data_IF_978602832217
#
_entry.id   IF_978602832217
#
_cell.length_a   1.000
_cell.length_b   1.000
_cell.length_c   1.000
_cell.angle_alpha   90.00
_cell.angle_beta   90.00
_cell.angle_gamma   90.00
#
_symmetry.space_group_name_H-M   'P 1'
#
loop_
_entity.id
_entity.type
_entity.pdbx_description
1 polymer ?
#
# COMPACT_ATOMS: atom_id res chain seq x y z
N UNK A 1 15.01 23.40 -76.67
CA UNK A 1 15.87 22.57 -76.39
C UNK A 1 16.53 21.62 -75.43
N UNK A 2 15.85 20.98 -74.91
CA UNK A 2 17.17 20.40 -73.81
C UNK A 2 17.99 20.64 -73.02
N UNK A 3 17.94 21.27 -72.12
CA UNK A 3 18.68 20.58 -70.98
C UNK A 3 18.11 19.75 -69.83
N UNK A 4 18.15 18.68 -69.94
CA UNK A 4 17.51 17.27 -68.94
C UNK A 4 18.86 17.31 -67.89
N UNK A 5 17.98 16.00 -66.47
CA UNK A 5 19.05 15.70 -65.67
C UNK A 5 20.06 16.40 -64.41
N UNK A 6 19.25 16.45 -63.57
CA UNK A 6 19.83 16.42 -62.26
C UNK A 6 19.08 16.43 -60.79
N UNK A 7 18.44 15.65 -61.01
CA UNK A 7 17.41 15.22 -59.91
C UNK A 7 17.89 13.80 -58.99
N UNK A 8 18.95 13.16 -58.88
CA UNK A 8 19.82 11.85 -58.90
C UNK A 8 20.19 12.31 -57.80
N UNK A 9 20.72 13.33 -57.25
CA UNK A 9 22.02 13.66 -56.05
C UNK A 9 21.00 13.44 -54.64
N UNK A 10 20.82 12.32 -54.23
CA UNK A 10 20.50 11.34 -52.84
C UNK A 10 21.45 11.89 -52.00
N UNK A 11 20.95 12.92 -50.93
CA UNK A 11 21.66 13.14 -49.80
C UNK A 11 21.78 11.29 -49.09
N UNK A 12 22.75 10.96 -49.30
CA UNK A 12 23.27 9.76 -48.67
C UNK A 12 23.70 10.02 -47.01
N UNK A 13 23.24 10.67 -46.15
CA UNK A 13 23.02 10.45 -45.14
C UNK A 13 22.67 9.50 -44.50
N UNK A 14 23.65 8.48 -44.22
CA UNK A 14 23.41 7.55 -43.51
C UNK A 14 23.26 7.42 -41.71
N UNK A 15 21.78 7.49 -41.93
CA UNK A 15 21.50 7.60 -40.15
C UNK A 15 21.95 7.19 -38.98
N UNK A 16 22.66 8.02 -38.10
CA UNK A 16 22.32 7.76 -37.06
C UNK A 16 20.80 8.05 -35.77
N UNK A 17 20.00 8.39 -36.92
CA UNK A 17 18.86 8.71 -35.53
C UNK A 17 17.49 7.57 -36.07
N UNK A 18 18.08 6.78 -36.12
CA UNK A 18 17.12 5.44 -36.12
C UNK A 18 17.48 4.39 -35.22
N UNK A 19 18.15 4.37 -34.42
CA UNK A 19 18.38 3.63 -32.83
C UNK A 19 17.45 3.97 -32.03
N UNK A 20 17.88 5.67 -31.87
CA UNK A 20 17.11 6.85 -30.77
C UNK A 20 15.66 6.62 -31.22
N UNK A 21 14.72 6.69 -32.01
CA UNK A 21 13.32 6.11 -31.59
C UNK A 21 12.82 4.68 -31.37
N UNK A 22 13.40 3.89 -31.70
CA UNK A 22 13.05 1.93 -30.85
C UNK A 22 13.31 2.47 -29.29
N UNK A 23 14.62 2.91 -29.26
CA UNK A 23 14.55 3.06 -27.77
C UNK A 23 13.91 4.10 -26.77
N UNK A 24 13.53 4.80 -27.52
CA UNK A 24 12.57 6.04 -26.67
C UNK A 24 10.85 4.85 -26.40
N UNK A 25 10.94 4.73 -27.40
CA UNK A 25 9.47 3.55 -27.78
C UNK A 25 9.53 2.72 -26.20
N UNK A 26 10.85 1.83 -26.37
CA UNK A 26 10.37 0.87 -25.39
C UNK A 26 11.03 1.26 -24.03
N UNK A 27 11.18 2.48 -23.76
CA UNK A 27 11.55 2.99 -22.65
C UNK A 27 10.34 3.49 -21.76
N UNK A 28 9.17 4.24 -23.08
CA UNK A 28 8.36 4.33 -22.56
C UNK A 28 7.09 3.60 -22.29
N UNK A 29 7.09 2.57 -22.47
CA UNK A 29 6.52 1.20 -22.53
C UNK A 29 6.75 0.39 -21.17
N UNK A 30 7.99 0.44 -20.89
CA UNK A 30 8.62 0.34 -19.53
C UNK A 30 8.29 1.17 -18.35
N UNK A 31 8.15 2.36 -18.98
CA UNK A 31 8.00 2.98 -17.70
C UNK A 31 6.03 3.00 -17.42
N UNK A 32 5.71 3.16 -18.49
CA UNK A 32 3.89 3.11 -18.49
C UNK A 32 3.81 1.85 -17.47
N UNK A 33 4.11 0.69 -17.68
CA UNK A 33 4.23 -0.57 -16.56
C UNK A 33 4.53 -0.21 -15.17
N UNK A 34 5.55 0.23 -15.09
CA UNK A 34 6.11 0.84 -13.64
C UNK A 34 5.22 1.84 -13.27
N UNK A 35 4.31 2.48 -13.76
CA UNK A 35 3.53 3.97 -13.25
C UNK A 35 3.57 4.05 -11.97
N UNK A 36 2.71 2.94 -11.86
CA UNK A 36 1.64 2.79 -10.17
C UNK A 36 2.19 2.18 -9.16
N UNK A 37 3.34 1.52 -9.44
CA UNK A 37 5.10 1.68 -8.66
C UNK A 37 5.70 2.49 -8.68
N UNK A 38 5.93 3.24 -9.20
CA UNK A 38 6.94 4.16 -9.55
C UNK A 38 5.69 5.58 -8.13
N UNK A 39 4.43 5.29 -8.53
CA UNK A 39 3.91 6.21 -7.97
C UNK A 39 3.75 5.91 -6.42
N UNK A 40 3.56 4.97 -6.19
CA UNK A 40 3.38 4.28 -4.87
C UNK A 40 5.18 4.69 -4.15
N UNK A 41 6.16 4.71 -4.34
CA UNK A 41 7.73 5.02 -4.18
C UNK A 41 7.61 6.34 -3.90
N UNK A 42 6.98 7.57 -4.88
CA UNK A 42 6.95 8.57 -4.90
C UNK A 42 5.98 8.76 -3.20
N UNK A 43 4.84 8.23 -3.48
CA UNK A 43 4.21 8.59 -1.98
C UNK A 43 4.30 8.29 -0.76
N UNK A 44 5.59 7.43 -0.77
CA UNK A 44 6.39 6.30 0.27
C UNK A 44 7.39 7.50 0.80
N UNK A 45 7.96 8.32 -0.58
CA UNK A 45 9.12 9.35 -0.09
C UNK A 45 8.37 10.37 0.71
N UNK A 46 7.33 10.88 0.50
CA UNK A 46 6.17 12.33 0.51
C UNK A 46 6.09 11.64 1.97
N UNK A 47 5.89 10.12 2.67
CA UNK A 47 4.70 10.10 3.29
C UNK A 47 6.34 10.04 4.82
N UNK A 48 7.52 9.56 3.87
CA UNK A 48 9.03 9.85 4.97
C UNK A 48 9.27 11.07 5.50
N UNK A 49 9.00 12.22 4.85
CA UNK A 49 9.27 13.48 4.79
C UNK A 49 8.26 14.32 5.96
N UNK A 50 6.92 13.89 5.56
CA UNK A 50 5.91 14.31 6.24
C UNK A 50 6.04 13.89 7.48
N UNK A 51 6.30 12.73 7.68
CA UNK A 51 6.26 12.33 9.23
C UNK A 51 7.63 12.75 10.13
N UNK A 52 8.60 12.78 9.30
CA UNK A 52 9.88 13.77 9.95
C UNK A 52 9.54 14.80 10.59
N UNK A 53 8.60 15.85 9.52
CA UNK A 53 8.25 16.98 9.90
C UNK A 53 7.84 16.98 10.92
N UNK A 54 6.66 16.10 11.06
CA UNK A 54 5.71 15.87 12.44
C UNK A 54 6.58 15.95 13.69
N UNK A 55 7.58 14.69 13.50
CA UNK A 55 8.42 14.92 14.85
C UNK A 55 9.27 15.91 15.18
N UNK A 56 9.64 16.83 13.92
CA UNK A 56 10.05 18.28 14.86
C UNK A 56 9.23 19.22 15.62
N UNK A 57 7.54 18.98 15.49
CA UNK A 57 6.41 19.72 15.74
C UNK A 57 5.97 19.43 16.93
N UNK A 58 6.17 17.69 17.58
CA UNK A 58 6.74 17.17 18.36
C UNK A 58 7.51 18.00 19.69
N UNK A 59 8.70 18.11 18.98
CA UNK A 59 9.80 19.10 19.94
C UNK A 59 9.58 20.12 19.92
N UNK A 60 9.30 20.86 18.96
CA UNK A 60 8.82 22.35 19.32
C UNK A 60 7.76 22.23 20.37
N UNK A 61 6.55 21.78 20.36
CA UNK A 61 5.32 21.88 21.36
C UNK A 61 5.47 21.50 22.91
N UNK A 62 6.95 20.77 22.45
CA UNK A 62 7.70 20.01 24.07
C UNK A 62 8.13 21.61 24.45
N UNK A 63 9.15 21.76 23.59
CA UNK A 63 9.96 23.14 23.81
C UNK A 63 8.97 24.13 24.88
N UNK A 64 7.71 24.90 23.82
CA UNK A 64 6.78 25.20 23.97
C UNK A 64 6.26 25.54 25.32
N UNK A 65 5.43 23.94 25.40
CA UNK A 65 5.05 23.62 27.08
C UNK A 65 6.26 23.91 28.18
N UNK A 66 7.75 23.59 27.95
CA UNK A 66 8.77 23.97 28.68
C UNK A 66 8.57 25.04 29.31
N UNK A 67 8.46 26.28 27.91
CA UNK A 67 8.71 27.86 28.19
C UNK A 67 7.40 27.91 29.06
N UNK A 68 6.30 28.04 28.53
CA UNK A 68 5.38 27.83 29.43
C UNK A 68 4.95 27.95 30.98
N UNK A 69 5.60 26.76 31.10
CA UNK A 69 6.02 26.19 32.60
C UNK A 69 6.76 27.13 33.14
N UNK A 70 7.94 27.31 32.52
CA UNK A 70 8.82 28.50 33.08
C UNK A 70 8.11 29.71 32.94
N UNK A 71 7.36 30.15 32.50
CA UNK A 71 6.40 31.62 32.57
C UNK A 71 5.69 31.25 33.54
N UNK A 72 5.23 30.18 33.68
CA UNK A 72 4.14 29.82 35.08
C UNK A 72 4.98 30.16 36.31
N UNK A 73 6.16 29.51 36.32
CA UNK A 73 6.43 29.54 37.55
C UNK A 73 7.45 30.97 37.79
N UNK A 74 7.29 31.90 36.95
CA UNK A 74 7.95 32.83 37.27
C UNK A 74 6.81 34.11 37.07
N UNK A 75 5.78 33.72 37.35
CA UNK A 75 4.33 34.20 37.66
C UNK A 75 3.87 34.77 36.15
N UNK A 76 4.24 34.74 35.24
CA UNK A 76 4.17 35.52 33.79
C UNK A 76 3.21 34.98 33.02
N UNK A 77 3.20 33.87 33.78
CA UNK A 77 1.89 32.75 32.73
C UNK A 77 0.74 31.96 33.65
N UNK A 78 -0.27 31.98 32.99
CA UNK A 78 -1.85 31.09 33.44
C UNK A 78 -1.66 29.94 33.87
N UNK A 79 -2.93 28.98 34.41
CA UNK A 79 -2.82 27.72 34.02
C UNK A 79 -2.79 27.25 33.06
N UNK A 80 -4.46 27.96 32.43
CA UNK A 80 -5.11 27.69 31.07
C UNK A 80 -4.01 27.89 29.94
N UNK A 81 -2.68 28.67 30.15
CA UNK A 81 -1.86 28.74 29.03
C UNK A 81 -0.82 27.30 28.73
N UNK A 82 -0.68 26.66 30.04
CA UNK A 82 0.00 25.14 30.89
C UNK A 82 -1.10 24.34 30.11
N UNK A 83 -2.14 24.28 30.27
CA UNK A 83 -3.35 23.37 29.51
C UNK A 83 -3.45 23.56 28.36
N UNK A 84 -3.69 24.63 27.35
CA UNK A 84 -3.18 24.83 26.11
C UNK A 84 -2.05 24.51 25.84
N UNK A 85 -1.19 24.78 25.83
CA UNK A 85 0.57 24.01 25.49
C UNK A 85 0.17 22.24 25.76
N UNK A 86 -0.30 22.37 27.01
CA UNK A 86 -0.55 20.60 27.25
C UNK A 86 -1.23 19.84 25.89
N UNK A 87 -2.58 20.39 25.35
CA UNK A 87 -3.49 19.97 24.57
C UNK A 87 -2.51 19.94 22.71
N UNK A 88 -2.00 21.16 22.83
CA UNK A 88 -1.10 21.33 21.82
C UNK A 88 -0.30 19.81 21.69
N UNK A 89 0.50 19.80 22.58
CA UNK A 89 1.76 19.14 22.72
C UNK A 89 0.83 17.46 22.08
N UNK A 90 -0.34 17.00 23.10
CA UNK A 90 -1.02 15.72 22.66
C UNK A 90 -1.37 15.82 21.18
N UNK A 91 -1.93 17.13 20.57
CA UNK A 91 -2.42 16.76 19.27
C UNK A 91 -1.07 16.55 18.08
N UNK A 92 0.00 17.26 18.82
CA UNK A 92 1.32 16.76 17.81
C UNK A 92 1.80 15.30 17.96
N UNK A 93 1.61 14.95 18.96
CA UNK A 93 1.93 13.21 19.70
C UNK A 93 0.96 12.59 18.55
N UNK A 94 -0.25 12.84 18.81
CA UNK A 94 -1.48 12.24 18.05
C UNK A 94 -0.97 12.34 16.23
N UNK A 95 -0.88 13.45 15.83
CA UNK A 95 -0.73 13.51 14.23
C UNK A 95 0.74 12.68 14.18
N UNK A 96 1.68 13.04 14.57
CA UNK A 96 2.87 12.03 14.41
C UNK A 96 2.80 10.87 14.23
N UNK A 97 1.86 9.86 15.69
CA UNK A 97 1.99 9.00 15.32
C UNK A 97 0.75 8.50 13.70
N UNK A 98 -0.03 9.35 13.66
CA UNK A 98 -1.04 9.04 12.53
C UNK A 98 -0.12 8.67 11.30
N UNK A 99 0.41 9.75 10.94
CA UNK A 99 1.43 9.94 10.10
C UNK A 99 2.61 8.98 9.92
N UNK A 100 3.28 8.75 11.23
CA UNK A 100 4.00 7.13 11.17
C UNK A 100 2.86 5.92 10.61
N UNK A 101 1.89 5.74 11.15
CA UNK A 101 1.01 4.55 10.86
C UNK A 101 0.63 4.91 9.16
N UNK A 102 0.91 6.14 8.32
CA UNK A 102 0.49 6.74 7.24
C UNK A 102 1.79 5.89 6.44
N UNK A 103 2.85 6.27 7.16
CA UNK A 103 4.50 5.61 6.36
C UNK A 103 4.07 4.16 6.36
N UNK A 104 3.58 3.22 7.03
CA UNK A 104 3.35 1.58 7.08
C UNK A 104 2.46 1.58 5.81
N UNK A 105 1.18 2.46 6.22
CA UNK A 105 0.36 2.06 5.17
C UNK A 105 1.28 1.91 3.63
N UNK A 106 1.57 2.77 3.25
CA UNK A 106 2.71 4.15 2.29
C UNK A 106 3.63 2.09 1.57
N UNK A 107 4.11 1.87 2.87
CA UNK A 107 4.94 0.36 2.73
C UNK A 107 3.90 -0.63 2.34
N UNK A 108 2.86 -0.90 2.41
CA UNK A 108 2.13 -1.90 2.65
C UNK A 108 1.69 -1.69 0.61
N UNK A 109 1.54 -0.42 0.70
CA UNK A 109 0.78 -0.02 -0.80
C UNK A 109 2.31 -0.17 -1.94
N UNK A 110 3.02 0.13 -2.11
CA UNK A 110 4.56 -0.13 -2.46
C UNK A 110 4.81 -1.70 -2.68
N UNK A 111 4.35 -2.27 -1.75
CA UNK A 111 4.54 -3.96 -1.65
C UNK A 111 3.62 -4.70 -2.33
N UNK A 112 2.14 -3.86 -2.92
CA UNK A 112 0.74 -4.58 -3.26
C UNK A 112 1.55 -4.09 -4.93
N UNK A 113 1.89 -3.02 -5.61
CA UNK A 113 1.87 -2.55 -6.59
C UNK A 113 2.88 -3.09 -6.75
N UNK A 114 3.98 -3.52 -6.08
CA UNK A 114 5.19 -4.72 -7.22
C UNK A 114 4.94 -5.81 -7.48
N UNK A 115 3.37 -6.27 -6.86
CA UNK A 115 3.22 -7.50 -6.73
C UNK A 115 2.09 -7.78 -8.01
N UNK A 116 1.90 -6.72 -8.23
CA UNK A 116 0.69 -6.67 -9.58
C UNK A 116 1.17 -6.06 -10.69
N UNK A 117 2.69 -5.68 -11.04
CA UNK A 117 3.61 -5.27 -12.22
C UNK A 117 3.04 -5.87 -13.29
N UNK A 118 2.63 -5.48 -14.34
CA UNK A 118 2.53 -5.88 -15.79
C UNK A 118 3.58 -6.31 -16.50
N UNK A 119 3.30 -7.75 -16.44
CA UNK A 119 4.62 -8.44 -17.59
C UNK A 119 4.65 -7.59 -18.95
N UNK A 120 5.74 -7.94 -19.27
CA UNK A 120 7.02 -7.14 -21.03
C UNK A 120 5.94 -6.85 -21.95
N UNK A 121 5.33 -8.42 -22.25
CA UNK A 121 4.08 -8.65 -22.81
C UNK A 121 2.57 -8.71 -22.88
N UNK A 122 2.28 -7.55 -22.00
CA UNK A 122 0.99 -7.42 -21.34
C UNK A 122 0.36 -6.40 -21.81
N UNK A 123 -0.78 -6.88 -22.41
CA UNK A 123 -2.15 -5.99 -23.57
C UNK A 123 -1.75 -4.72 -22.62
N UNK A 124 -1.80 -3.81 -23.25
CA UNK A 124 -1.67 -2.18 -23.54
C UNK A 124 -3.04 -1.81 -22.26
N UNK A 125 -4.41 -2.13 -23.18
CA UNK A 125 -5.47 -2.18 -21.76
C UNK A 125 -5.21 -2.23 -20.35
N UNK A 126 -4.43 -3.66 -20.12
CA UNK A 126 -3.81 -3.56 -18.88
C UNK A 126 -2.92 -3.14 -17.91
N UNK A 127 -2.40 -1.89 -18.85
CA UNK A 127 -1.48 -1.19 -17.96
C UNK A 127 -2.18 -0.16 -16.94
N UNK A 128 -1.76 0.33 -16.12
CA UNK A 128 -2.03 0.84 -14.78
C UNK A 128 -3.24 2.56 -15.04
N UNK A 129 -2.61 3.04 -16.05
CA UNK A 129 -3.02 4.28 -16.81
C UNK A 129 -4.27 3.96 -17.64
N UNK A 130 -4.35 2.73 -18.35
CA UNK A 130 -5.81 2.82 -19.54
C UNK A 130 -6.57 1.97 -18.32
N UNK A 131 -6.51 1.14 -16.99
CA UNK A 131 -6.93 0.40 -16.03
C UNK A 131 -8.00 1.70 -15.48
N UNK A 132 -7.07 2.78 -15.34
CA UNK A 132 -7.70 3.77 -14.13
C UNK A 132 -8.35 4.44 -15.18
N UNK A 133 -8.06 5.34 -16.49
CA UNK A 133 -8.86 5.46 -17.27
C UNK A 133 -10.64 4.59 -17.62
N UNK A 134 -10.42 3.46 -17.76
CA UNK A 134 -11.44 2.36 -18.35
C UNK A 134 -12.52 2.97 -16.53
N UNK A 135 -12.29 3.04 -15.88
CA UNK A 135 -12.57 3.20 -14.33
C UNK A 135 -13.48 4.25 -13.90
N UNK A 136 -12.58 5.26 -14.22
CA UNK A 136 -13.55 6.61 -14.69
C UNK A 136 -14.43 6.49 -15.47
N UNK A 137 -13.92 5.83 -16.75
CA UNK A 137 -15.14 6.12 -17.93
C UNK A 137 -16.54 5.13 -17.98
N UNK A 138 -16.50 3.92 -16.49
CA UNK A 138 -17.29 2.93 -16.24
C UNK A 138 -18.09 4.30 -14.79
N UNK A 139 -17.66 4.30 -14.16
CA UNK A 139 -18.08 5.81 -13.37
C UNK A 139 -19.23 6.58 -14.36
N UNK A 140 -18.50 7.65 -14.99
CA UNK A 140 -19.02 8.57 -16.57
C UNK A 140 -20.69 7.92 -16.97
N UNK A 141 -20.24 6.70 -17.08
CA UNK A 141 -21.03 5.61 -18.33
C UNK A 141 -22.66 5.72 -16.79
N UNK A 142 -22.23 4.92 -15.74
CA UNK A 142 -23.52 4.59 -14.63
C UNK A 142 -24.19 5.78 -14.66
N UNK A 143 -23.08 7.50 -14.25
CA UNK A 143 -23.97 8.52 -14.58
C UNK A 143 -24.90 9.00 -15.41
N UNK A 144 -24.15 8.58 -16.64
CA UNK A 144 -24.70 8.65 -18.20
C UNK A 144 -26.47 8.12 -18.17
N UNK A 145 -26.41 6.67 -17.60
CA UNK A 145 -28.05 5.94 -17.22
C UNK A 145 -28.94 6.80 -16.48
N UNK A 146 -28.54 7.71 -15.78
CA UNK A 146 -29.37 8.71 -14.76
C UNK A 146 -29.62 9.89 -15.49
N UNK A 147 -28.83 10.27 -16.66
CA UNK A 147 -29.17 11.23 -17.72
C UNK A 147 -30.19 11.51 -18.58
N UNK A 148 -30.26 9.89 -18.95
CA UNK A 148 -30.37 9.63 -20.60
C UNK A 148 -31.24 8.81 -20.43
N UNK A 149 -31.73 8.15 -19.15
CA UNK A 149 -32.80 6.91 -19.04
C UNK A 149 -34.29 7.36 -18.41
N UNK A 150 -35.04 8.46 -19.48
CA UNK A 150 -36.17 8.75 -18.75
C UNK A 150 -36.95 7.92 -17.37
N UNK A 151 -37.20 6.84 -17.37
CA UNK A 151 -37.25 5.80 -15.81
C UNK A 151 -36.93 6.56 -14.84
N UNK A 152 -35.22 6.31 -15.42
CA UNK A 152 -33.92 6.76 -14.35
C UNK A 152 -34.45 8.12 -13.78
N UNK A 153 -34.53 8.97 -14.58
CA UNK A 153 -34.61 10.77 -14.43
C UNK A 153 -36.11 11.04 -13.63
N UNK A 154 -37.11 10.17 -13.73
CA UNK A 154 -37.99 10.16 -12.98
C UNK A 154 -38.15 9.58 -11.97
N UNK A 155 -37.50 8.71 -11.45
CA UNK A 155 -37.62 7.40 -10.00
C UNK A 155 -36.12 8.34 -9.03
N UNK A 156 -35.16 9.00 -9.85
CA UNK A 156 -34.23 9.50 -9.14
C UNK A 156 -33.46 10.97 -9.53
N UNK A 157 -34.32 11.84 -9.19
CA UNK A 157 -34.35 13.48 -9.32
C UNK A 157 -32.81 13.66 -8.67
N UNK A 158 -32.68 13.02 -7.35
CA UNK A 158 -31.83 13.74 -6.60
C UNK A 158 -30.42 13.41 -7.42
N UNK A 159 -30.31 12.45 -8.05
CA UNK A 159 -28.56 11.93 -8.53
C UNK A 159 -28.29 13.39 -9.83
N UNK A 160 -28.96 14.04 -10.38
CA UNK A 160 -29.06 15.22 -10.89
C UNK A 160 -29.32 16.95 -10.00
N UNK A 161 -29.98 16.76 -9.19
CA UNK A 161 -29.76 17.75 -8.35
C UNK A 161 -28.41 18.14 -7.63
N UNK A 162 -28.16 19.93 -7.99
CA UNK A 162 -26.99 20.41 -7.53
C UNK A 162 -27.46 20.66 -5.68
N UNK A 163 -28.38 20.97 -5.53
CA UNK A 163 -28.79 21.32 -3.92
C UNK A 163 -28.84 20.24 -3.07
N UNK A 164 -28.50 18.71 -3.62
CA UNK A 164 -28.84 17.38 -2.67
C UNK A 164 -26.94 17.81 -2.44
N UNK A 165 -26.16 17.57 -1.20
CA UNK A 165 -25.19 17.85 -0.37
C UNK A 165 -24.35 16.69 -1.48
N UNK A 166 -24.82 15.26 -1.18
CA UNK A 166 -23.99 14.43 -1.67
C UNK A 166 -23.45 14.40 -3.13
N UNK A 167 -24.53 14.56 -4.16
CA UNK A 167 -24.66 15.14 -5.58
C UNK A 167 -23.50 15.92 -6.21
N UNK A 168 -24.04 17.33 -5.46
CA UNK A 168 -22.92 18.81 -5.11
C UNK A 168 -21.18 18.06 -5.30
N UNK A 169 -21.03 17.43 -3.83
CA UNK A 169 -20.11 16.46 -3.61
C UNK A 169 -19.52 15.52 -4.85
N UNK A 170 -19.96 14.96 -5.05
CA UNK A 170 -20.14 14.50 -6.52
C UNK A 170 -19.59 14.97 -7.62
N UNK A 171 -20.28 15.86 -8.52
CA UNK A 171 -20.17 16.74 -9.40
C UNK A 171 -18.68 17.68 -9.41
N UNK A 172 -18.62 17.83 -8.10
CA UNK A 172 -17.04 18.78 -7.53
C UNK A 172 -16.25 17.39 -7.79
N UNK A 173 -16.22 16.55 -7.82
CA UNK A 173 -15.05 15.43 -7.87
C UNK A 173 -14.80 15.12 -9.00
N UNK A 174 -16.04 14.53 -10.16
CA UNK A 174 -16.27 14.21 -11.38
C UNK A 174 -15.70 15.27 -12.03
N UNK A 175 -15.94 16.99 -11.59
CA UNK A 175 -14.81 17.95 -12.62
C UNK A 175 -13.59 17.82 -12.12
N UNK A 176 -13.07 17.91 -10.84
CA UNK A 176 -11.63 17.39 -10.38
C UNK A 176 -10.97 16.30 -11.34
N UNK A 177 -11.70 15.03 -11.43
CA UNK A 177 -11.28 14.09 -11.86
C UNK A 177 -10.94 14.00 -13.64
N UNK A 178 -11.86 14.49 -14.05
CA UNK A 178 -11.80 15.05 -15.31
C UNK A 178 -10.68 16.27 -15.89
N UNK A 179 -10.71 17.20 -15.36
CA UNK A 179 -9.38 18.04 -15.40
C UNK A 179 -8.05 17.57 -15.27
N UNK A 180 -7.56 16.43 -14.00
CA UNK A 180 -6.56 15.60 -13.74
C UNK A 180 -6.43 14.52 -15.31
N UNK A 181 -7.66 14.17 -15.88
CA UNK A 181 -7.55 13.21 -16.69
C UNK A 181 -6.62 13.61 -18.20
N UNK A 182 -5.90 12.18 -18.15
CA UNK A 182 -5.05 12.57 -19.59
C UNK A 182 -5.89 12.43 -20.98
N UNK A 183 -5.14 12.66 -22.02
CA UNK A 183 -5.82 12.79 -23.21
C UNK A 183 -5.66 11.62 -23.63
N UNK A 184 -5.19 10.67 -23.57
CA UNK A 184 -4.60 9.11 -24.03
C UNK A 184 -3.75 8.25 -22.92
N UNK A 185 -3.91 6.94 -22.96
CA UNK A 185 -3.49 6.10 -22.16
C UNK A 185 -2.07 5.90 -22.61
N UNK A 186 -1.42 6.49 -23.45
CA UNK A 186 -0.22 6.98 -24.50
C UNK A 186 0.32 7.70 -23.68
N UNK A 187 -0.48 8.92 -23.14
CA UNK A 187 0.16 10.29 -22.53
C UNK A 187 1.26 10.17 -21.66
N UNK A 188 2.25 10.54 -21.70
CA UNK A 188 3.77 10.35 -20.56
C UNK A 188 2.93 11.47 -19.55
N UNK A 189 3.31 10.97 -17.84
CA UNK A 189 2.95 11.17 -17.18
C UNK A 189 4.22 10.70 -15.98
N UNK A 190 4.64 12.08 -15.14
CA UNK A 190 4.77 11.84 -13.90
C UNK A 190 4.16 10.91 -12.85
N UNK A 191 5.06 10.34 -11.99
CA UNK A 191 4.55 9.24 -11.05
C UNK A 191 3.26 9.85 -9.75
N UNK A 192 3.96 11.21 -9.37
CA UNK A 192 2.71 12.34 -8.77
C UNK A 192 1.73 12.61 -9.34
N UNK A 193 1.66 12.94 -10.83
CA UNK A 193 0.48 12.91 -11.61
C UNK A 193 -0.51 12.19 -11.72
N UNK A 194 -0.04 10.70 -11.95
CA UNK A 194 -0.60 9.77 -11.87
C UNK A 194 -1.27 9.18 -10.49
N UNK A 195 -0.50 9.49 -9.46
CA UNK A 195 -0.84 9.25 -8.19
C UNK A 195 -2.38 10.24 -7.74
N UNK A 196 -2.11 11.72 -8.17
CA UNK A 196 -3.15 12.17 -8.06
C UNK A 196 -4.66 12.44 -8.81
N UNK A 197 -4.60 11.69 -10.33
CA UNK A 197 -5.35 11.29 -11.38
C UNK A 197 -6.06 10.00 -10.31
N UNK A 198 -5.26 8.86 -9.90
CA UNK A 198 -5.69 7.68 -9.40
C UNK A 198 -6.45 8.24 -8.14
N UNK A 199 -6.16 9.20 -7.11
CA UNK A 199 -6.69 9.69 -5.84
C UNK A 199 -7.86 10.62 -6.68
N UNK A 200 -8.14 10.68 -7.49
CA UNK A 200 -9.36 11.71 -7.62
C UNK A 200 -10.28 10.49 -8.76
N UNK A 201 -10.17 9.69 -9.14
CA UNK A 201 -10.62 8.91 -9.73
C UNK A 201 -11.49 7.99 -8.61
N UNK A 202 -10.78 7.32 -7.56
CA UNK A 202 -11.27 7.03 -6.06
C UNK A 202 -12.39 8.17 -5.55
N UNK A 203 -12.07 9.03 -5.30
CA UNK A 203 -12.89 9.98 -4.66
C UNK A 203 -14.23 9.90 -5.42
N UNK A 204 -13.81 10.41 -6.97
CA UNK A 204 -15.39 9.96 -7.91
C UNK A 204 -16.05 8.25 -7.40
N UNK A 205 -15.34 8.05 -7.43
CA UNK A 205 -16.02 6.36 -7.35
C UNK A 205 -16.90 6.45 -5.71
N UNK A 206 -16.28 6.35 -4.85
CA UNK A 206 -16.96 6.63 -3.68
C UNK A 206 -17.84 8.05 -3.52
N UNK A 207 -17.72 9.42 -4.20
CA UNK A 207 -18.81 10.13 -4.02
C UNK A 207 -19.93 9.98 -4.99
N UNK A 208 -19.53 8.99 -5.94
CA UNK A 208 -20.74 8.59 -7.06
C UNK A 208 -21.86 7.31 -6.39
N UNK A 209 -20.90 6.42 -5.62
CA UNK A 209 -21.60 5.10 -4.40
C UNK A 209 -22.48 5.59 -3.58
N UNK A 210 -21.73 6.84 -3.01
CA UNK A 210 -22.85 7.76 -1.75
C UNK A 210 -23.97 8.66 -2.34
N UNK A 211 -23.53 9.39 -3.29
CA UNK A 211 -24.61 9.84 -4.18
C UNK A 211 -25.94 8.88 -4.12
N UNK A 212 -25.56 8.12 -5.06
CA UNK A 212 -26.54 6.63 -5.50
C UNK A 212 -27.32 6.07 -4.76
N UNK A 213 -26.63 6.07 -3.32
CA UNK A 213 -27.40 5.03 -2.08
C UNK A 213 -28.64 6.21 -1.47
N UNK A 214 -28.05 7.42 -1.51
CA UNK A 214 -29.42 8.55 -1.26
C UNK A 214 -30.12 8.24 -2.09
N UNK A 215 -29.83 8.32 -2.95
CA UNK A 215 -30.52 8.61 -4.51
C UNK A 215 -32.07 7.46 -4.30
N UNK A 216 -31.15 5.81 -3.67
CA UNK A 216 -32.05 4.84 -3.95
C UNK A 216 -32.86 4.87 -2.71
N UNK A 217 -32.36 6.07 -1.49
CA UNK A 217 -32.95 5.90 -0.73
C UNK A 217 -34.11 6.77 -0.46
N UNK A 218 -34.00 8.04 -1.00
CA UNK A 218 -35.28 9.10 -1.82
C UNK A 218 -36.04 8.49 -2.33
N UNK A 219 -35.81 7.43 -3.16
CA UNK A 219 -36.35 6.60 -4.28
C UNK A 219 -37.92 5.59 -3.52
N UNK A 220 -37.06 5.02 -2.67
CA UNK A 220 -37.70 4.02 -2.01
C UNK A 220 -38.77 4.81 -0.81
N UNK A 221 -38.32 6.13 -0.41
CA UNK A 221 -39.03 6.78 0.51
C UNK A 221 -40.19 7.54 -0.25
N UNK A 222 -39.89 8.06 -1.73
CA UNK A 222 -41.34 8.21 -2.15
C UNK A 222 -42.12 6.88 -2.87
N UNK A 223 -41.60 5.81 -3.08
CA UNK A 223 -42.50 4.76 -3.41
C UNK A 223 -42.62 4.74 -5.32
N UNK A 224 -41.62 5.79 -5.50
CA UNK A 224 -41.13 6.08 -7.06
C UNK A 224 -40.08 4.18 -7.54
N UNK A 225 -39.39 3.50 -6.18
CA UNK A 225 -39.20 2.59 -6.91
C UNK A 225 -39.71 1.08 -5.77
N UNK A 226 -40.07 -0.38 -6.13
CA UNK A 226 -40.72 -1.07 -5.20
C UNK A 226 -39.71 -0.76 -3.87
N UNK A 227 -40.15 -1.21 -3.00
CA UNK A 227 -39.28 -1.50 -1.99
C UNK A 227 -38.57 -2.17 -1.92
N UNK A 228 -37.04 -2.33 -1.57
CA UNK A 228 -36.44 -3.51 -1.32
C UNK A 228 -37.04 -4.72 -1.09
N UNK A 229 -37.18 -5.90 -1.98
CA UNK A 229 -37.58 -6.84 -1.83
C UNK A 229 -36.47 -7.55 -0.52
N UNK A 230 -37.09 -8.16 0.82
CA UNK A 230 -35.92 -8.59 1.77
C UNK A 230 -35.07 -9.40 1.07
N UNK A 231 -34.17 -8.96 0.48
CA UNK A 231 -32.72 -9.42 0.05
C UNK A 231 -32.68 -9.86 1.28
N UNK A 232 -32.44 -10.83 1.64
CA UNK A 232 -31.78 -11.48 2.95
C UNK A 232 -30.81 -10.59 3.63
N UNK A 233 -30.71 -9.52 4.62
CA UNK A 233 -29.60 -9.00 4.81
C UNK A 233 -28.35 -9.53 5.46
N UNK A 234 -27.48 -9.05 4.66
CA UNK A 234 -26.07 -9.94 4.42
C UNK A 234 -25.39 -9.94 6.30
N UNK A 235 -25.31 -10.74 6.65
CA UNK A 235 -24.77 -10.73 8.04
C UNK A 235 -23.16 -11.95 7.97
N UNK A 236 -22.86 -11.42 6.73
CA UNK A 236 -21.20 -12.62 6.24
C UNK A 236 -20.38 -12.35 6.69
N UNK A 237 -20.23 -10.87 7.05
CA UNK A 237 -19.20 -10.28 7.37
C UNK A 237 -19.03 -10.62 9.10
N UNK A 238 -20.08 -10.61 9.54
CA UNK A 238 -20.15 -10.89 10.95
C UNK A 238 -20.14 -12.13 11.55
N UNK A 239 -20.80 -12.87 10.59
CA UNK A 239 -20.70 -14.75 10.68
C UNK A 239 -19.50 -15.06 10.25
N UNK A 240 -18.12 -14.47 9.93
CA UNK A 240 -16.75 -14.36 9.28
C UNK A 240 -16.09 -14.23 10.32
N UNK A 241 -16.35 -12.74 10.58
CA UNK A 241 -15.84 -12.33 12.28
C UNK A 241 -16.01 -13.34 12.97
N UNK A 242 -17.45 -13.72 13.30
CA UNK A 242 -17.18 -14.48 14.74
C UNK A 242 -16.85 -16.17 14.06
N UNK A 243 -16.77 -16.75 12.84
CA UNK A 243 -15.78 -17.72 12.81
C UNK A 243 -14.40 -17.71 12.82
N UNK A 244 -13.71 -16.48 12.38
CA UNK A 244 -12.34 -16.08 12.75
C UNK A 244 -12.33 -16.23 14.60
N UNK A 245 -12.97 -15.56 14.90
CA UNK A 245 -13.06 -15.48 16.61
C UNK A 245 -13.00 -16.88 17.24
N UNK A 246 -13.89 -18.06 16.87
CA UNK A 246 -13.90 -19.15 17.22
C UNK A 246 -12.38 -19.71 16.63
N UNK A 247 -12.56 -19.54 15.50
CA UNK A 247 -10.82 -20.51 15.04
C UNK A 247 -9.50 -20.12 16.09
N UNK A 248 -9.51 -18.65 16.10
CA UNK A 248 -8.62 -18.58 16.97
C UNK A 248 -8.94 -18.99 18.29
N UNK A 249 -9.84 -18.92 19.09
CA UNK A 249 -10.09 -19.37 20.33
C UNK A 249 -9.87 -21.15 20.15
N UNK A 250 -10.15 -21.72 19.28
CA UNK A 250 -9.88 -23.19 19.29
C UNK A 250 -8.37 -23.44 18.92
N UNK A 251 -7.33 -22.06 18.15
CA UNK A 251 -6.14 -22.21 18.12
C UNK A 251 -5.10 -21.79 19.12
N UNK A 252 -5.58 -20.80 20.03
CA UNK A 252 -5.18 -20.84 21.38
C UNK A 252 -5.26 -21.98 21.98
N UNK A 253 -6.44 -22.26 22.64
CA UNK A 253 -6.43 -23.65 22.90
C UNK A 253 -5.53 -24.46 22.79
N UNK A 254 -5.16 -25.03 21.66
CA UNK A 254 -4.07 -25.90 21.29
C UNK A 254 -2.76 -25.58 21.78
N UNK A 255 -2.19 -23.88 22.09
CA UNK A 255 -1.28 -23.77 22.00
C UNK A 255 -1.02 -23.45 23.15
N UNK A 256 -2.05 -23.86 24.00
CA UNK A 256 -2.15 -23.71 25.96
C UNK A 256 -1.88 -25.15 25.71
N UNK A 257 -2.42 -25.80 25.35
CA UNK A 257 -2.05 -27.49 25.77
C UNK A 257 -0.55 -28.02 25.46
N UNK A 258 -0.60 -27.66 24.18
CA UNK A 258 1.29 -27.78 23.71
C UNK A 258 2.28 -27.56 24.51
N UNK A 259 2.06 -25.93 24.94
CA UNK A 259 3.25 -24.82 26.12
C UNK A 259 2.82 -25.91 27.79
N UNK A 260 1.46 -26.59 28.21
CA UNK A 260 1.20 -26.86 29.24
C UNK A 260 1.96 -28.44 28.88
N UNK A 261 1.99 -29.47 28.09
CA UNK A 261 2.43 -30.63 27.96
C UNK A 261 4.03 -30.67 27.92
N UNK A 262 4.42 -29.81 26.98
CA UNK A 262 5.94 -29.43 27.09
C UNK A 262 6.52 -28.89 28.40
N UNK A 263 5.96 -28.11 29.27
CA UNK A 263 6.26 -28.31 30.67
C UNK A 263 6.07 -29.25 31.67
N UNK A 264 5.16 -30.10 31.50
CA UNK A 264 4.53 -31.06 32.26
C UNK A 264 5.94 -32.30 32.01
N UNK A 265 6.47 -32.30 30.94
CA UNK A 265 7.61 -33.10 29.97
C UNK A 265 8.64 -32.90 30.68
N UNK A 266 9.56 -31.41 30.35
CA UNK A 266 10.47 -30.86 31.33
C UNK A 266 9.97 -30.88 32.66
N UNK A 267 9.01 -31.04 33.59
CA UNK A 267 9.09 -31.26 34.97
C UNK A 267 9.56 -32.76 34.90
N UNK A 268 8.75 -33.83 34.60
CA UNK A 268 9.24 -35.29 34.65
C UNK A 268 10.58 -35.67 34.51
N UNK A 269 11.48 -34.50 33.87
CA UNK A 269 12.78 -35.01 33.18
C UNK A 269 13.96 -34.40 34.10
N UNK A 270 13.39 -33.75 35.51
CA UNK A 270 13.91 -32.74 36.40
C UNK A 270 13.66 -33.04 37.67
N UNK A 271 13.07 -34.80 38.12
CA UNK A 271 12.71 -35.69 39.61
C UNK A 271 13.84 -36.26 39.69
N UNK A 272 14.73 -35.68 40.87
CA UNK A 272 15.79 -36.58 41.26
C UNK A 272 15.24 -37.86 41.77
N UNK A 273 16.32 -38.91 41.32
CA UNK A 273 16.21 -40.16 41.95
C UNK A 273 17.42 -40.60 43.04
N UNK A 274 16.82 -40.19 43.87
CA UNK A 274 17.85 -41.18 45.46
C UNK A 274 18.80 -42.06 44.95
N UNK A 275 19.85 -42.39 45.46
CA UNK A 275 20.94 -43.53 45.40
C UNK A 275 21.65 -43.64 46.37
N UNK A 276 21.83 -44.29 47.49
CA UNK A 276 22.70 -44.14 47.87
C UNK A 276 24.38 -44.62 47.74
N UNK A 277 24.98 -43.85 48.49
CA UNK A 277 27.31 -43.84 48.72
C UNK A 277 27.56 -45.36 48.98
N UNK A 278 28.50 -46.15 48.38
CA UNK A 278 29.96 -45.79 48.05
C UNK A 278 30.75 -47.39 48.08
N UNK A 279 31.94 -47.10 47.88
CA UNK A 279 33.31 -46.46 47.33
C UNK A 279 33.89 -46.76 45.87
N UNK A 280 34.24 -46.13 45.09
CA UNK A 280 35.15 -46.19 43.83
C UNK A 280 36.50 -47.65 44.14
N UNK A 281 37.44 -48.36 43.16
CA UNK A 281 38.18 -47.79 42.54
C UNK A 281 38.20 -48.79 41.18
N UNK A 282 39.07 -48.47 39.63
CA UNK A 282 39.38 -47.49 39.16
C UNK A 282 39.43 -47.87 37.66
N UNK A 283 39.33 -46.32 36.87
CA UNK A 283 40.33 -47.06 35.52
C UNK A 283 39.74 -47.74 34.79
N UNK A 284 39.46 -47.26 33.11
CA UNK A 284 39.41 -47.30 31.68
C UNK A 284 38.62 -46.97 30.50
N UNK A 285 39.26 -45.96 29.87
CA UNK A 285 38.41 -45.32 28.65
C UNK A 285 38.41 -46.67 27.69
N UNK A 286 37.18 -46.99 27.04
CA UNK A 286 37.13 -46.91 25.79
C UNK A 286 35.89 -46.20 25.18
N UNK A 287 36.36 -45.72 24.21
CA UNK A 287 35.76 -46.34 22.67
C UNK A 287 34.19 -46.06 21.91
N UNK A 288 33.87 -45.40 21.46
CA UNK A 288 32.61 -45.59 20.77
C UNK A 288 31.58 -46.99 19.87
N UNK A 289 30.69 -47.02 20.06
CA UNK A 289 30.13 -47.35 18.79
C UNK A 289 28.61 -46.86 18.16
N UNK A 290 28.40 -47.64 16.96
CA UNK A 290 27.87 -46.49 16.20
C UNK A 290 26.14 -46.42 16.52
N UNK A 291 25.78 -45.49 15.83
CA UNK A 291 24.17 -45.21 15.48
C UNK A 291 23.52 -46.25 14.14
N UNK A 292 22.44 -46.39 13.97
CA UNK A 292 21.82 -47.02 12.67
C UNK A 292 21.48 -45.91 11.68
N UNK A 293 21.11 -46.12 10.83
CA UNK A 293 21.23 -45.35 9.46
C UNK A 293 19.70 -44.30 9.09
N UNK A 294 20.05 -43.52 8.43
CA UNK A 294 19.10 -42.67 7.97
C UNK A 294 19.08 -43.13 6.91
N UNK A 295 17.49 -42.86 5.73
CA UNK A 295 17.48 -42.90 4.16
C UNK A 295 17.53 -41.27 3.77
N UNK A 296 18.36 -41.00 2.62
CA UNK A 296 18.82 -40.21 1.52
C UNK A 296 18.11 -38.97 2.09
N UNK A 297 18.58 -37.86 1.67
CA UNK A 297 18.46 -36.25 1.49
C UNK A 297 19.91 -35.89 0.78
N UNK A 298 19.49 -35.13 -0.79
CA UNK A 298 20.43 -35.07 -1.62
C UNK A 298 21.69 -33.81 -1.25
N UNK A 299 22.58 -33.21 -1.43
CA UNK A 299 23.95 -32.48 -1.22
C UNK A 299 23.98 -31.42 -1.37
N UNK A 300 24.08 -30.32 -0.46
CA UNK A 300 23.47 -28.59 -0.90
C UNK A 300 24.85 -27.74 -1.70
N UNK A 301 24.21 -26.99 -2.39
CA UNK A 301 25.41 -26.58 -3.45
C UNK A 301 26.89 -25.60 -2.65
N UNK A 302 27.84 -26.08 -2.78
CA UNK A 302 29.49 -25.36 -3.27
C UNK A 302 29.80 -24.07 -3.62
N UNK A 303 29.62 -23.24 -2.74
CA UNK A 303 30.37 -21.40 -3.12
C UNK A 303 31.94 -21.32 -3.30
N UNK A 304 32.19 -21.07 -4.16
CA UNK A 304 34.01 -21.28 -4.21
C UNK A 304 34.15 -19.80 -3.17
N UNK A 305 35.01 -20.22 -2.15
CA UNK A 305 36.21 -18.84 -1.65
C UNK A 305 37.01 -17.99 -2.27
N UNK A 306 37.01 -17.11 -1.66
CA UNK A 306 37.95 -15.82 -2.66
C UNK A 306 39.17 -16.02 -1.97
N UNK A 307 40.15 -16.39 -2.45
CA UNK A 307 41.52 -16.32 -2.17
C UNK A 307 42.54 -15.15 -2.00
N UNK A 308 42.63 -14.20 -1.04
CA UNK A 308 43.60 -13.15 -1.15
C UNK A 308 44.73 -13.27 -1.73
N UNK A 309 45.53 -12.38 -2.92
CA UNK A 309 46.54 -12.84 -2.75
C UNK A 309 47.56 -11.73 -2.27
N UNK A 310 48.58 -12.09 -1.37
CA UNK A 310 49.77 -11.78 -0.53
C UNK A 310 50.84 -10.69 -1.17
N UNK A 311 50.81 -9.39 -1.83
CA UNK A 311 51.86 -8.73 -2.58
C UNK A 311 52.55 -8.23 -1.62
N UNK A 312 53.73 -8.54 -1.98
CA UNK A 312 54.77 -8.21 -1.01
C UNK A 312 55.41 -6.80 -1.82
N UNK A 313 56.04 -6.10 -0.76
CA UNK A 313 56.58 -4.59 -1.72
C UNK A 313 58.20 -4.64 -2.49
N UNK A 314 58.28 -4.19 -3.06
CA UNK A 314 59.88 -3.98 -2.85
C UNK A 314 60.73 -3.27 -2.85
N UNK A 315 62.29 -2.94 -2.25
CA UNK A 315 63.46 -2.44 -1.82
C UNK A 315 64.28 -2.63 -2.72
N UNK A 316 65.30 -1.71 -2.05
CA UNK A 316 65.57 -0.97 -3.30
C UNK A 316 66.31 -1.10 -4.83
#
# INVERSE_FOLDING_TARGET
MAIAEFWWVAPAVIGTGAVGWFGVRRQRAAHARRLAYDAARHELRDARTTAAGARAEVRVARADLARVQAERAAGRASSSDVTRARNELIRAQRDARALAAGVRAQRARVAAARAVLPGAASDPARLPLAQLMTAHDTVTRRWLDYETDPAKLIAFPVMSDVRSPLTAVYLAERATAQRLRPRSAQTPMSPGEFAAYRDAVHRLEASFDAAEKEAWRHARASGAVPPAEDEPSAPRWTQVAQRVTETVIASSADVIARVGDAARSAARSDAPADAPVDPTPPRTTPSSPPAPPAPDAPPPPVWPVPSRSSRRPPRP
#
